data_IF_166565433873
#
_entry.id   IF_166565433873
#
_cell.length_a   1.000
_cell.length_b   1.000
_cell.length_c   1.000
_cell.angle_alpha   90.00
_cell.angle_beta   90.00
_cell.angle_gamma   90.00
#
_symmetry.space_group_name_H-M   'P 1'
#
loop_
_entity.id
_entity.type
_entity.pdbx_description
1 polymer ?
#
# COMPACT_ATOMS: atom_id res chain seq x y z
N UNK A 1 -25.77 14.25 17.42
CA UNK A 1 -25.21 14.71 16.49
C UNK A 1 -24.35 13.83 16.16
N UNK A 2 -24.16 13.03 14.59
CA UNK A 2 -23.68 11.93 13.67
C UNK A 2 -22.27 13.01 13.29
N UNK A 3 -21.40 13.32 13.85
CA UNK A 3 -19.56 13.78 13.55
C UNK A 3 -20.05 13.30 12.15
N UNK A 4 -20.17 14.12 10.68
CA UNK A 4 -19.71 13.83 9.58
C UNK A 4 -18.26 13.05 9.52
N UNK A 5 -17.69 11.85 9.46
CA UNK A 5 -16.39 11.55 9.78
C UNK A 5 -15.92 12.14 8.07
N UNK A 6 -15.13 13.01 8.27
CA UNK A 6 -14.50 13.34 6.55
C UNK A 6 -13.41 12.08 6.88
N UNK A 7 -13.27 11.56 5.64
CA UNK A 7 -12.63 10.41 4.90
C UNK A 7 -10.77 10.85 4.78
N UNK A 8 -10.26 9.93 5.07
CA UNK A 8 -9.03 10.10 5.10
C UNK A 8 -8.27 10.63 3.76
N UNK A 9 -9.30 10.51 2.78
CA UNK A 9 -8.78 11.08 1.67
C UNK A 9 -9.14 12.18 1.48
N UNK A 10 -10.53 12.51 1.85
CA UNK A 10 -10.81 14.17 2.17
C UNK A 10 -9.42 15.27 3.01
N UNK A 11 -9.49 14.05 3.74
CA UNK A 11 -8.27 14.97 4.75
C UNK A 11 -7.11 15.38 3.78
N UNK A 12 -6.36 14.02 3.42
CA UNK A 12 -5.29 14.69 2.62
C UNK A 12 -5.68 15.59 1.65
N UNK A 13 -6.68 15.36 0.44
CA UNK A 13 -6.68 16.56 -0.52
C UNK A 13 -7.04 17.92 0.09
N UNK A 14 -7.44 18.11 1.57
CA UNK A 14 -7.58 19.44 2.20
C UNK A 14 -6.37 19.33 2.41
N UNK A 15 -5.49 18.75 3.21
CA UNK A 15 -4.18 19.01 3.42
C UNK A 15 -3.68 19.73 2.59
N UNK A 16 -3.72 18.77 0.93
CA UNK A 16 -2.51 19.29 0.22
C UNK A 16 -2.93 20.39 -0.47
N UNK A 17 -4.60 20.97 -0.68
CA UNK A 17 -4.66 22.04 -1.07
C UNK A 17 -4.63 23.26 -0.13
N UNK A 18 -4.36 22.92 1.15
CA UNK A 18 -4.04 24.26 2.12
C UNK A 18 -2.87 24.16 2.10
N UNK A 19 -2.15 23.37 2.21
CA UNK A 19 -0.28 23.10 2.07
C UNK A 19 -0.10 24.18 0.88
N UNK A 20 -0.74 23.90 -0.02
CA UNK A 20 -0.42 24.98 -1.21
C UNK A 20 -0.64 26.21 -1.40
N UNK A 21 -2.17 26.67 -0.86
CA UNK A 21 -1.99 27.91 -0.31
C UNK A 21 -1.82 28.62 0.52
N UNK A 22 -1.86 27.70 2.03
CA UNK A 22 -1.10 28.73 2.98
C UNK A 22 0.37 28.97 2.28
N UNK A 23 1.39 27.86 1.94
CA UNK A 23 2.76 28.14 1.48
C UNK A 23 3.31 29.23 0.62
N UNK A 24 2.06 29.95 0.18
CA UNK A 24 1.96 31.46 -0.91
C UNK A 24 2.19 31.97 -0.17
N UNK A 25 1.64 32.26 1.07
CA UNK A 25 0.89 33.78 2.09
C UNK A 25 1.60 33.53 2.94
N UNK A 26 1.91 32.41 4.01
CA UNK A 26 3.06 31.75 5.16
C UNK A 26 4.33 32.47 5.38
N UNK A 27 4.35 33.32 6.63
CA UNK A 27 5.66 33.76 6.77
C UNK A 27 6.65 32.26 6.77
N UNK A 28 8.14 32.21 6.69
CA UNK A 28 8.84 31.95 6.32
C UNK A 28 8.97 30.93 8.62
N UNK A 29 8.80 32.02 9.09
CA UNK A 29 9.23 31.65 10.68
C UNK A 29 7.98 30.75 11.09
N UNK A 30 6.60 30.91 10.61
CA UNK A 30 5.46 29.99 10.51
C UNK A 30 5.49 28.84 10.28
N UNK A 31 5.84 28.75 8.75
CA UNK A 31 6.05 28.03 7.84
C UNK A 31 6.84 26.56 8.50
N UNK A 32 8.49 26.80 9.12
CA UNK A 32 9.37 25.96 9.86
C UNK A 32 8.59 25.33 11.26
N UNK A 33 7.31 26.26 11.74
CA UNK A 33 7.11 25.26 13.06
C UNK A 33 6.24 24.25 11.93
N UNK A 34 5.81 23.97 11.05
CA UNK A 34 4.84 22.88 10.42
C UNK A 34 6.44 22.02 10.12
N UNK A 35 7.32 22.63 9.61
CA UNK A 35 8.66 21.85 9.28
C UNK A 35 9.06 21.12 10.48
N UNK A 36 8.84 21.56 11.14
CA UNK A 36 9.26 21.13 12.63
C UNK A 36 8.60 19.77 13.10
N UNK A 37 7.33 19.87 13.27
CA UNK A 37 6.22 18.98 13.13
C UNK A 37 7.06 18.02 12.24
N UNK A 38 7.15 18.05 10.75
CA UNK A 38 7.30 17.20 9.92
C UNK A 38 8.59 16.21 10.25
N UNK A 39 9.78 17.14 11.00
CA UNK A 39 11.21 16.34 10.94
C UNK A 39 10.62 15.38 12.39
N UNK A 40 9.96 15.87 13.22
CA UNK A 40 9.26 15.30 14.53
C UNK A 40 8.76 13.75 14.27
N UNK A 41 7.68 14.09 13.32
CA UNK A 41 6.87 13.19 13.04
C UNK A 41 7.33 12.13 12.42
N UNK A 42 8.41 12.27 11.19
CA UNK A 42 9.10 11.57 10.40
C UNK A 42 10.20 10.73 10.84
N UNK A 43 10.76 11.44 11.87
CA UNK A 43 11.66 10.32 12.50
C UNK A 43 11.04 9.32 13.52
N UNK A 44 9.82 9.72 14.30
CA UNK A 44 8.97 9.17 14.87
C UNK A 44 8.45 7.73 14.13
N UNK A 45 7.83 7.92 13.13
CA UNK A 45 7.48 7.30 11.61
C UNK A 45 8.39 6.38 11.46
N UNK A 46 9.60 6.68 11.44
CA UNK A 46 10.75 5.62 11.21
C UNK A 46 11.44 4.94 12.15
N UNK A 47 11.08 5.39 13.48
CA UNK A 47 11.28 4.47 14.62
C UNK A 47 9.97 3.47 14.24
N UNK A 48 8.79 3.71 14.67
CA UNK A 48 7.75 3.05 14.24
C UNK A 48 7.64 1.54 13.03
N UNK A 49 8.79 2.03 11.98
CA UNK A 49 8.64 1.26 11.22
C UNK A 49 8.90 -0.28 11.28
N UNK A 50 9.72 -0.76 12.11
CA UNK A 50 9.98 -1.88 11.93
C UNK A 50 9.40 -2.47 13.35
N UNK A 51 8.93 -1.75 14.23
CA UNK A 51 7.74 -2.47 15.15
C UNK A 51 6.56 -3.12 14.55
N UNK A 52 5.88 -1.91 13.37
CA UNK A 52 4.58 -2.56 11.86
C UNK A 52 5.25 -3.67 11.53
N UNK A 53 6.18 -3.84 11.23
CA UNK A 53 6.35 -4.68 10.77
C UNK A 53 6.87 -5.88 11.21
N UNK A 54 7.22 -6.31 12.45
CA UNK A 54 7.18 -7.38 13.50
C UNK A 54 5.65 -7.50 13.90
N UNK A 55 4.87 -6.65 14.37
CA UNK A 55 4.04 -6.42 14.74
C UNK A 55 2.55 -7.27 14.19
N UNK A 56 2.86 -6.74 12.69
CA UNK A 56 1.53 -7.34 11.95
C UNK A 56 2.01 -8.57 10.71
N UNK A 57 3.52 -8.26 10.67
CA UNK A 57 4.08 -9.85 10.06
C UNK A 57 4.01 -11.11 10.53
N UNK A 58 4.74 -10.99 11.46
CA UNK A 58 4.76 -12.55 12.42
C UNK A 58 3.37 -12.95 12.87
N UNK A 59 2.10 -12.27 13.58
CA UNK A 59 1.01 -12.89 13.77
C UNK A 59 0.52 -13.06 12.51
N UNK A 60 0.49 -12.59 11.21
CA UNK A 60 -0.21 -13.02 10.32
C UNK A 60 0.25 -14.14 9.67
N UNK A 61 2.01 -14.38 9.85
CA UNK A 61 2.46 -15.60 9.34
C UNK A 61 2.08 -16.90 10.69
N UNK A 62 1.99 -16.51 11.37
CA UNK A 62 1.50 -17.71 12.63
C UNK A 62 0.20 -18.01 12.70
N UNK A 63 -0.91 -17.29 12.37
CA UNK A 63 -2.00 -17.37 11.82
C UNK A 63 -2.28 -18.20 10.54
N UNK A 64 -1.58 -18.27 9.64
CA UNK A 64 -1.28 -19.10 9.05
C UNK A 64 -1.34 -20.72 9.30
N UNK A 65 -2.05 -21.34 9.66
CA UNK A 65 -2.33 -22.28 10.59
C UNK A 65 -1.59 -23.66 10.18
N UNK A 66 -1.34 -24.64 11.39
CA UNK A 66 -1.53 -26.04 11.23
C UNK A 66 -2.81 -26.61 10.93
N UNK A 67 -2.67 -27.20 9.94
CA UNK A 67 -3.57 -28.07 9.25
C UNK A 67 -3.97 -27.52 7.90
N UNK A 68 -3.27 -26.29 7.54
CA UNK A 68 -3.65 -25.41 5.80
C UNK A 68 -3.45 -27.04 4.97
N UNK A 69 -4.93 -26.95 4.63
CA UNK A 69 -5.23 -27.85 3.60
C UNK A 69 -5.11 -27.40 2.67
N UNK A 70 -5.13 -28.74 1.24
CA UNK A 70 -4.35 -28.30 -0.12
C UNK A 70 -5.27 -26.98 -0.32
N UNK A 71 -6.31 -26.79 -0.11
CA UNK A 71 -7.09 -25.35 -0.19
C UNK A 71 -6.41 -23.94 0.57
N UNK A 72 -5.86 -23.93 1.37
CA UNK A 72 -4.72 -22.82 2.14
C UNK A 72 -3.89 -22.69 1.00
N UNK A 73 -3.22 -23.73 1.15
CA UNK A 73 -1.96 -23.61 0.22
C UNK A 73 -2.12 -22.71 -1.29
N UNK A 74 -2.96 -23.89 -1.68
CA UNK A 74 -3.43 -23.38 -2.99
C UNK A 74 -3.76 -21.53 -3.53
N UNK A 75 -4.62 -21.18 -2.56
CA UNK A 75 -5.19 -19.95 -2.24
C UNK A 75 -3.65 -18.80 -1.75
N UNK A 76 -2.86 -19.15 -1.05
CA UNK A 76 -2.06 -18.01 -0.38
C UNK A 76 -0.97 -18.14 -1.77
N UNK A 77 -0.34 -19.47 -2.78
CA UNK A 77 0.09 -19.28 -3.94
C UNK A 77 -0.39 -18.65 -4.80
N UNK A 78 -1.48 -18.59 -5.22
CA UNK A 78 -2.10 -18.40 -6.30
C UNK A 78 -2.06 -16.23 -5.66
N UNK A 79 -2.51 -16.16 -4.51
CA UNK A 79 -2.37 -14.43 -3.96
C UNK A 79 -1.17 -14.14 -4.01
N UNK A 80 -0.16 -14.84 -3.86
CA UNK A 80 1.48 -14.71 -4.12
C UNK A 80 1.96 -14.31 -4.75
N UNK A 81 1.69 -15.12 -6.01
CA UNK A 81 1.81 -15.35 -7.65
C UNK A 81 0.70 -13.76 -8.07
N UNK A 82 -0.01 -13.61 -8.36
CA UNK A 82 -0.84 -12.77 -8.46
C UNK A 82 -0.52 -11.80 -8.36
N UNK A 83 0.32 -11.19 -6.96
CA UNK A 83 0.70 -9.88 -6.31
C UNK A 83 2.15 -9.80 -7.10
N UNK A 84 2.79 -10.81 -6.76
CA UNK A 84 3.87 -10.25 -7.33
C UNK A 84 4.13 -10.65 -8.96
N UNK A 85 3.51 -11.13 -9.66
CA UNK A 85 2.94 -10.67 -10.92
C UNK A 85 2.24 -9.08 -11.66
N UNK A 86 1.99 -8.58 -10.14
CA UNK A 86 1.26 -7.35 -10.50
C UNK A 86 2.39 -6.66 -10.37
N UNK A 87 3.52 -6.89 -9.32
CA UNK A 87 4.05 -5.29 -9.21
C UNK A 87 4.95 -5.94 -10.25
N UNK A 88 5.76 -6.70 -11.01
CA UNK A 88 6.25 -6.98 -11.98
C UNK A 88 5.75 -6.16 -13.29
N UNK A 89 4.34 -6.44 -13.69
CA UNK A 89 4.03 -6.10 -14.42
C UNK A 89 3.91 -4.50 -14.76
N UNK A 90 3.80 -4.26 -13.66
CA UNK A 90 3.64 -2.61 -12.90
C UNK A 90 5.29 -2.30 -13.49
N UNK A 91 6.57 -2.53 -13.15
CA UNK A 91 7.84 -2.61 -13.31
C UNK A 91 7.80 -2.10 -15.08
N UNK A 92 7.23 -3.63 -15.48
CA UNK A 92 7.53 -3.43 -17.34
C UNK A 92 6.91 -2.19 -17.87
N UNK A 93 5.67 -2.31 -17.51
CA UNK A 93 5.01 -0.93 -18.09
C UNK A 93 5.36 0.09 -17.43
N UNK A 94 5.72 0.41 -16.38
CA UNK A 94 5.86 1.94 -15.97
C UNK A 94 7.76 2.11 -16.81
N UNK A 95 8.86 1.32 -16.70
CA UNK A 95 9.78 1.62 -17.26
C UNK A 95 9.91 2.02 -18.88
N UNK A 96 8.01 1.09 -19.68
CA UNK A 96 8.20 2.05 -20.92
C UNK A 96 7.33 2.91 -20.63
N UNK A 97 6.63 3.32 -20.09
CA UNK A 97 5.50 4.75 -20.19
C UNK A 97 6.51 6.10 -19.45
N UNK A 98 7.04 5.74 -17.87
CA UNK A 98 7.55 6.95 -17.17
C UNK A 98 8.64 7.37 -17.99
N UNK A 99 9.54 7.47 -18.58
CA UNK A 99 10.93 7.81 -19.15
C UNK A 99 10.27 8.87 -19.90
N UNK A 100 8.92 8.63 -21.02
CA UNK A 100 8.47 9.32 -22.02
C UNK A 100 7.75 10.53 -21.56
N UNK A 101 6.71 10.33 -20.10
CA UNK A 101 5.78 11.25 -19.60
C UNK A 101 6.29 11.88 -18.33
N UNK A 102 7.21 11.14 -17.59
CA UNK A 102 7.93 12.10 -16.32
C UNK A 102 9.33 12.20 -16.79
N UNK A 103 9.48 13.57 -17.41
CA UNK A 103 10.94 14.12 -17.78
C UNK A 103 11.43 14.67 -16.22
N UNK A 104 12.86 14.03 -16.33
CA UNK A 104 14.00 14.59 -15.25
C UNK A 104 13.80 15.81 -14.69
N UNK A 105 13.03 16.12 -13.04
CA UNK A 105 12.41 17.42 -12.84
C UNK A 105 13.69 17.98 -11.85
N UNK A 106 14.57 18.61 -12.59
CA UNK A 106 15.44 19.53 -12.21
C UNK A 106 15.33 19.47 -10.29
N UNK A 107 14.30 20.24 -10.21
CA UNK A 107 13.60 21.10 -8.90
C UNK A 107 13.81 19.64 -7.90
N UNK A 108 12.56 18.32 -8.77
CA UNK A 108 12.28 17.61 -7.49
C UNK A 108 14.52 16.79 -7.19
N UNK A 109 14.85 16.69 -7.88
CA UNK A 109 16.70 16.08 -7.87
C UNK A 109 16.71 17.03 -7.08
N UNK A 110 16.62 18.06 -6.47
CA UNK A 110 17.15 19.11 -5.51
C UNK A 110 16.76 18.57 -4.09
N UNK A 111 16.09 17.81 -4.05
CA UNK A 111 15.01 16.80 -3.36
C UNK A 111 15.83 16.14 -2.23
N UNK A 112 17.22 15.59 -3.29
CA UNK A 112 17.91 14.77 -2.27
C UNK A 112 18.95 15.55 -1.43
N UNK A 113 19.07 16.94 -1.27
CA UNK A 113 19.31 17.47 -0.79
C UNK A 113 19.15 19.19 -0.62
N UNK A 114 17.48 18.44 0.44
CA UNK A 114 16.68 19.56 0.83
C UNK A 114 17.20 20.94 1.43
N UNK A 115 18.41 20.74 2.12
CA UNK A 115 18.56 21.93 2.79
C UNK A 115 19.43 23.23 1.92
N UNK A 116 19.26 23.32 0.58
CA UNK A 116 19.18 24.60 -0.13
C UNK A 116 18.39 25.61 -0.60
N UNK A 117 16.87 24.95 -0.49
CA UNK A 117 15.79 25.18 -0.92
C UNK A 117 14.46 24.96 -0.17
N UNK A 118 14.48 24.15 0.78
CA UNK A 118 13.22 24.13 1.70
C UNK A 118 13.67 24.90 3.47
N UNK A 119 12.81 24.89 3.49
CA UNK A 119 12.86 25.38 5.02
C UNK A 119 13.39 24.37 6.05
N UNK A 120 14.06 24.73 6.74
CA UNK A 120 14.56 23.83 8.25
C UNK A 120 13.89 23.53 9.10
N UNK A 121 14.03 22.28 10.29
CA UNK A 121 13.01 22.54 10.70
C UNK A 121 13.71 23.64 12.58
N UNK A 122 12.81 23.87 13.73
CA UNK A 122 13.61 24.66 13.86
C UNK A 122 14.78 23.97 15.14
N UNK A 123 14.36 22.60 15.39
CA UNK A 123 15.08 21.74 16.04
C UNK A 123 15.01 20.08 15.32
N UNK A 124 16.07 19.21 15.44
CA UNK A 124 15.59 17.95 15.14
C UNK A 124 15.69 17.44 16.27
N UNK A 125 15.01 15.92 16.58
CA UNK A 125 15.16 15.13 17.41
C UNK A 125 15.33 13.43 16.66
N UNK A 126 16.69 13.16 17.41
CA UNK A 126 17.17 11.97 16.73
C UNK A 126 16.49 10.24 17.25
N UNK A 127 15.15 10.06 16.70
CA UNK A 127 14.63 8.76 16.82
C UNK A 127 14.93 7.24 16.08
N UNK A 128 16.40 6.86 16.35
CA UNK A 128 17.12 6.26 15.25
C UNK A 128 16.06 4.60 15.00
N UNK A 129 15.96 3.74 14.16
CA UNK A 129 14.81 2.46 14.41
C UNK A 129 15.74 1.65 15.42
N UNK A 130 14.59 0.96 16.11
CA UNK A 130 15.32 -0.41 16.79
C UNK A 130 16.19 -1.40 15.98
N UNK A 131 15.92 -1.47 14.50
CA UNK A 131 16.39 -2.51 14.12
C UNK A 131 16.25 -1.77 12.22
N UNK A 132 17.26 -2.63 11.57
CA UNK A 132 17.12 -2.11 10.06
C UNK A 132 15.76 -2.93 9.68
N UNK A 133 14.94 -2.53 8.98
CA UNK A 133 13.36 -3.21 8.43
C UNK A 133 13.95 -4.25 7.50
N UNK A 134 15.15 -4.81 7.21
CA UNK A 134 15.54 -6.50 6.14
C UNK A 134 15.23 -6.89 7.91
N UNK A 135 15.92 -6.42 8.94
CA UNK A 135 16.16 -7.22 10.18
C UNK A 135 14.71 -7.63 10.83
N UNK A 136 14.01 -6.58 10.84
CA UNK A 136 12.55 -6.45 10.98
C UNK A 136 11.98 -7.67 10.33
N UNK A 137 12.20 -7.88 9.44
CA UNK A 137 11.30 -8.78 7.86
C UNK A 137 11.59 -10.33 8.44
N UNK A 138 13.31 -10.52 8.52
CA UNK A 138 13.76 -11.72 8.65
C UNK A 138 13.22 -12.18 9.98
N UNK A 139 13.33 -11.44 10.83
CA UNK A 139 12.53 -11.90 12.06
C UNK A 139 11.27 -12.47 12.82
N UNK A 140 10.69 -11.29 11.51
CA UNK A 140 8.95 -11.47 11.50
C UNK A 140 9.12 -13.23 10.88
N UNK A 141 9.72 -13.72 10.01
CA UNK A 141 9.21 -14.53 9.31
C UNK A 141 9.49 -15.70 10.25
N UNK A 142 11.15 -15.69 10.82
CA UNK A 142 11.57 -17.11 11.77
C UNK A 142 10.55 -17.10 12.99
N UNK A 143 10.47 -15.59 13.22
CA UNK A 143 9.10 -16.10 14.71
C UNK A 143 7.53 -16.14 13.79
N UNK A 144 6.85 -16.08 12.87
CA UNK A 144 5.85 -16.03 12.43
C UNK A 144 5.94 -17.85 11.83
N UNK A 145 7.13 -18.14 11.04
CA UNK A 145 6.63 -19.83 10.71
C UNK A 145 7.26 -20.49 12.09
N UNK A 146 8.11 -20.66 13.41
CA UNK A 146 8.04 -20.86 14.44
C UNK A 146 6.70 -21.16 15.17
N UNK A 147 6.21 -19.91 15.04
CA UNK A 147 4.64 -19.69 15.45
C UNK A 147 3.44 -20.80 14.96
N UNK A 148 3.70 -21.03 13.30
CA UNK A 148 3.06 -21.28 12.80
C UNK A 148 2.90 -23.04 12.68
N UNK A 149 4.18 -23.61 13.53
CA UNK A 149 4.59 -24.85 13.78
C UNK A 149 5.13 -25.44 15.18
N UNK A 150 4.38 -24.11 16.25
CA UNK A 150 4.35 -24.15 17.38
C UNK A 150 2.80 -24.56 18.07
N UNK A 151 2.30 -25.64 19.25
CA UNK A 151 1.38 -25.38 19.36
C UNK A 151 0.93 -23.88 20.18
N UNK A 152 -0.95 -23.67 19.99
CA UNK A 152 -1.08 -21.91 20.33
C UNK A 152 -0.81 -22.03 21.65
N UNK A 153 -0.58 -21.11 22.48
CA UNK A 153 0.21 -20.75 23.60
C UNK A 153 0.35 -19.22 23.68
N UNK A 154 1.24 -18.64 25.03
CA UNK A 154 1.59 -17.56 25.51
C UNK A 154 2.02 -17.38 24.56
N UNK A 155 3.37 -17.18 23.79
CA UNK A 155 3.40 -16.71 22.69
C UNK A 155 2.56 -16.24 22.07
N UNK A 156 1.62 -16.98 21.11
CA UNK A 156 0.66 -16.62 20.18
C UNK A 156 0.14 -15.43 20.54
N UNK A 157 -0.31 -15.45 21.80
CA UNK A 157 -1.36 -14.23 22.19
C UNK A 157 -0.46 -13.00 22.76
N UNK A 158 1.08 -13.15 23.04
CA UNK A 158 1.81 -12.18 23.39
C UNK A 158 1.72 -11.20 21.90
N UNK A 159 1.85 -11.81 20.85
CA UNK A 159 2.24 -11.80 19.36
C UNK A 159 0.61 -10.65 19.25
N UNK A 160 -0.28 -11.60 19.05
CA UNK A 160 -1.90 -10.98 19.52
C UNK A 160 -1.77 -9.89 19.42
N UNK A 161 -1.82 -9.73 21.18
CA UNK A 161 -1.45 -8.38 21.65
C UNK A 161 -0.30 -7.39 21.01
N UNK A 162 0.38 -7.59 20.65
CA UNK A 162 1.57 -6.57 20.40
C UNK A 162 1.06 -6.19 18.71
N UNK A 163 0.02 -7.03 17.98
CA UNK A 163 -0.50 -6.77 16.86
C UNK A 163 -1.57 -5.83 17.11
N UNK A 164 -2.11 -5.56 18.26
CA UNK A 164 -3.52 -4.75 18.47
C UNK A 164 -2.91 -3.81 18.63
N UNK A 165 -1.71 -3.52 20.13
CA UNK A 165 -0.81 -2.22 20.33
C UNK A 165 -0.45 -1.17 18.73
N UNK A 166 0.24 -2.15 17.78
CA UNK A 166 0.53 -1.76 16.92
C UNK A 166 -0.32 -1.15 16.12
N UNK A 167 -1.65 -1.94 15.60
CA UNK A 167 -2.65 -1.38 15.04
C UNK A 167 -3.59 -0.20 15.90
N UNK A 168 -3.48 0.01 17.29
CA UNK A 168 -3.70 1.00 17.77
C UNK A 168 -2.56 2.37 17.86
N UNK A 169 -1.44 1.93 17.51
CA UNK A 169 -1.20 3.47 17.37
C UNK A 169 -0.90 3.45 15.98
N UNK A 170 -0.85 2.88 14.68
CA UNK A 170 -1.44 3.52 13.52
C UNK A 170 -2.95 4.15 13.72
N UNK A 171 -3.90 3.20 14.25
CA UNK A 171 -5.41 3.93 13.99
C UNK A 171 -5.14 5.78 14.77
N UNK A 172 -4.92 5.48 15.92
CA UNK A 172 -4.63 6.37 17.11
C UNK A 172 -3.70 7.66 16.96
N UNK A 173 -2.91 7.44 16.72
CA UNK A 173 -1.56 8.44 16.44
C UNK A 173 -1.32 8.76 15.00
N UNK A 174 -1.01 7.57 14.13
CA UNK A 174 -0.45 7.64 12.72
C UNK A 174 -1.31 8.36 12.02
N UNK A 175 -2.29 7.95 11.85
CA UNK A 175 -3.47 8.38 10.75
C UNK A 175 -4.08 9.26 11.30
N UNK A 176 -4.34 10.00 12.47
CA UNK A 176 -4.75 10.97 12.89
C UNK A 176 -3.66 12.06 12.74
N UNK A 177 -2.09 12.06 12.72
CA UNK A 177 -1.57 13.20 12.11
C UNK A 177 -0.73 13.70 10.95
N UNK A 178 -1.39 12.22 10.43
CA UNK A 178 -1.17 12.46 8.57
C UNK A 178 -1.19 13.53 7.80
N UNK A 179 -2.54 13.62 8.07
CA UNK A 179 -2.83 15.09 7.33
C UNK A 179 -2.14 16.07 7.77
N UNK A 180 -1.70 16.60 8.70
CA UNK A 180 -0.75 17.49 9.27
C UNK A 180 0.17 17.41 8.59
N UNK A 181 1.19 16.54 8.86
CA UNK A 181 2.23 15.68 8.07
C UNK A 181 2.23 16.01 6.81
N UNK A 182 1.49 15.44 5.83
CA UNK A 182 1.06 16.19 4.35
C UNK A 182 1.04 17.66 4.04
N UNK A 183 0.36 18.08 4.93
CA UNK A 183 0.43 19.78 4.69
C UNK A 183 1.45 20.54 5.04
N UNK A 184 2.28 20.03 6.18
CA UNK A 184 3.81 20.65 6.43
C UNK A 184 4.27 20.46 4.57
N UNK A 185 4.52 19.07 4.48
CA UNK A 185 5.40 19.13 3.37
C UNK A 185 4.69 20.19 2.06
N UNK A 186 3.45 19.58 1.80
CA UNK A 186 3.17 20.48 0.76
C UNK A 186 3.19 22.09 1.03
N UNK A 187 3.44 22.57 1.87
CA UNK A 187 3.59 23.99 1.76
C UNK A 187 4.48 24.29 2.42
N UNK A 188 5.63 23.17 2.54
CA UNK A 188 7.47 23.67 2.55
C UNK A 188 8.02 23.46 1.03
N UNK A 189 6.96 22.37 0.00
CA UNK A 189 7.20 22.21 -1.31
C UNK A 189 6.79 23.64 -2.47
N UNK A 190 5.81 24.39 -1.70
CA UNK A 190 5.06 25.61 -2.26
C UNK A 190 6.24 27.04 -1.88
N UNK A 191 6.66 26.85 -0.78
CA UNK A 191 7.48 27.61 -0.17
C UNK A 191 8.78 27.87 -0.74
N UNK A 192 9.31 26.47 -1.65
CA UNK A 192 10.57 26.11 -2.38
C UNK A 192 10.26 25.87 -4.10
N UNK A 193 9.03 26.46 -4.49
CA UNK A 193 8.27 26.86 -5.66
C UNK A 193 7.68 25.00 -6.54
N UNK A 194 8.68 23.89 -5.58
CA UNK A 194 8.65 22.92 -6.40
C UNK A 194 6.91 21.97 -6.46
N UNK A 195 6.30 22.84 -5.78
CA UNK A 195 4.76 21.72 -5.79
C UNK A 195 3.76 21.93 -6.95
N UNK A 196 3.64 22.49 -8.35
CA UNK A 196 3.39 22.58 -8.96
C UNK A 196 3.74 21.55 -10.06
N UNK A 197 5.13 21.00 -10.29
CA UNK A 197 5.58 19.89 -11.00
C UNK A 197 5.41 18.60 -10.10
N UNK A 198 4.96 18.66 -8.92
CA UNK A 198 4.71 17.76 -7.64
C UNK A 198 3.11 17.31 -8.27
N UNK A 199 2.34 18.09 -8.48
CA UNK A 199 0.95 17.63 -8.48
C UNK A 199 0.54 17.77 -9.87
N UNK A 200 1.11 18.45 -10.99
CA UNK A 200 1.53 17.76 -12.31
C UNK A 200 1.95 16.29 -12.40
N UNK A 201 3.10 15.61 -12.10
CA UNK A 201 3.15 14.14 -11.86
C UNK A 201 2.32 13.75 -11.29
N UNK A 202 1.55 14.30 -9.81
CA UNK A 202 0.65 13.02 -9.10
C UNK A 202 -0.56 12.80 -10.72
N UNK A 203 -0.78 13.88 -11.60
CA UNK A 203 -2.13 14.21 -11.91
C UNK A 203 -1.82 12.62 -13.17
N UNK A 204 -0.52 12.93 -14.01
CA UNK A 204 -0.04 11.90 -14.94
C UNK A 204 -0.13 10.28 -14.53
N UNK A 205 0.41 9.89 -13.40
CA UNK A 205 0.41 9.24 -12.33
C UNK A 205 -0.22 8.50 -12.13
N UNK A 206 -1.90 8.92 -11.88
CA UNK A 206 -2.83 8.36 -11.59
C UNK A 206 -3.50 7.77 -12.81
N UNK A 207 -3.46 8.64 -14.03
CA UNK A 207 -3.42 8.38 -14.93
C UNK A 207 -3.35 7.09 -15.60
N UNK A 208 -1.83 6.84 -15.55
CA UNK A 208 -1.67 5.81 -16.01
C UNK A 208 -1.77 4.57 -15.07
N UNK A 209 -1.97 5.03 -13.70
CA UNK A 209 -2.09 3.95 -12.41
C UNK A 209 -3.87 3.77 -12.97
N UNK A 210 -4.34 4.01 -13.44
CA UNK A 210 -6.26 3.46 -13.50
C UNK A 210 -6.12 2.98 -14.88
N UNK A 211 -5.38 3.44 -15.98
CA UNK A 211 -5.37 2.34 -17.07
C UNK A 211 -4.26 0.88 -16.53
N UNK A 212 -3.43 0.69 -15.57
CA UNK A 212 -2.71 -0.42 -15.37
C UNK A 212 -3.78 -1.14 -14.86
N UNK A 213 -4.56 -0.41 -13.84
CA UNK A 213 -5.37 -1.47 -12.87
C UNK A 213 -6.84 -1.88 -13.81
N UNK A 214 -7.48 -1.11 -14.93
CA UNK A 214 -8.14 -1.77 -15.83
C UNK A 214 -7.48 -3.55 -16.32
N UNK A 215 -5.93 -3.19 -16.74
CA UNK A 215 -5.43 -4.11 -17.83
C UNK A 215 -5.08 -5.40 -16.71
N UNK A 216 -4.67 -4.63 -15.37
CA UNK A 216 -4.83 -6.33 -14.33
C UNK A 216 -5.85 -7.00 -14.49
N UNK A 217 -7.15 -6.08 -13.76
CA UNK A 217 -8.21 -6.85 -13.74
C UNK A 217 -8.76 -7.49 -15.05
N UNK A 218 -8.80 -7.61 -16.71
CA UNK A 218 -8.68 -8.20 -17.55
C UNK A 218 -7.98 -9.36 -17.65
N UNK A 219 -6.38 -8.98 -17.18
CA UNK A 219 -5.17 -10.05 -17.68
C UNK A 219 -5.87 -11.13 -16.26
N UNK A 220 -6.07 -11.00 -15.02
CA UNK A 220 -6.74 -11.93 -13.99
C UNK A 220 -7.88 -12.42 -14.67
N UNK A 221 -9.22 -11.71 -14.61
CA UNK A 221 -10.48 -12.58 -15.20
C UNK A 221 -9.85 -13.11 -16.50
N UNK A 222 -9.37 -12.96 -17.15
CA UNK A 222 -9.13 -13.58 -18.51
C UNK A 222 -8.39 -14.95 -18.04
N UNK A 223 -7.22 -15.15 -17.02
CA UNK A 223 -6.66 -16.04 -16.56
C UNK A 223 -7.82 -17.33 -15.96
N UNK A 224 -8.88 -16.66 -14.80
CA UNK A 224 -9.97 -17.24 -14.65
C UNK A 224 -10.55 -17.38 -15.56
N UNK A 225 -10.92 -16.81 -16.50
CA UNK A 225 -12.21 -17.30 -17.39
C UNK A 225 -11.54 -18.84 -18.23
N UNK A 226 -10.26 -18.85 -18.93
CA UNK A 226 -9.51 -19.70 -19.33
C UNK A 226 -9.33 -21.29 -18.78
N UNK A 227 -9.16 -20.85 -17.57
CA UNK A 227 -8.67 -22.13 -16.32
C UNK A 227 -10.05 -22.50 -16.25
N UNK A 228 -11.27 -22.11 -16.13
CA UNK A 228 -12.55 -22.15 -15.75
C UNK A 228 -13.78 -22.43 -16.78
N UNK A 229 -13.01 -22.35 -18.41
CA UNK A 229 -13.93 -22.48 -19.18
C UNK A 229 -15.03 -21.72 -19.04
N UNK A 230 -14.55 -20.27 -18.84
CA UNK A 230 -15.91 -19.39 -18.51
C UNK A 230 -15.55 -18.17 -19.53
N UNK A 231 -16.65 -17.55 -19.66
CA UNK A 231 -16.04 -16.41 -20.49
C UNK A 231 -16.21 -15.01 -19.22
N UNK A 232 -14.66 -14.12 -19.59
CA UNK A 232 -13.62 -13.39 -18.73
C UNK A 232 -14.60 -11.96 -18.06
N UNK A 233 -15.44 -11.67 -19.84
CA UNK A 233 -15.52 -10.45 -19.71
C UNK A 233 -17.43 -10.74 -17.87
N UNK A 234 -17.80 -11.43 -18.87
CA UNK A 234 -19.30 -11.91 -17.72
C UNK A 234 -18.48 -12.16 -16.28
N UNK A 235 -17.17 -12.53 -15.80
CA UNK A 235 -16.91 -12.93 -14.77
C UNK A 235 -16.33 -11.31 -14.33
N UNK A 236 -16.05 -10.88 -14.83
CA UNK A 236 -15.54 -9.32 -14.67
C UNK A 236 -17.10 -8.38 -14.06
N UNK A 237 -17.76 -8.84 -15.01
CA UNK A 237 -19.33 -7.51 -14.99
C UNK A 237 -19.86 -8.43 -13.87
N UNK A 238 -19.59 -9.52 -13.47
CA UNK A 238 -20.43 -9.80 -11.88
C UNK A 238 -19.65 -8.97 -11.38
N UNK A 239 -18.33 -8.67 -11.05
CA UNK A 239 -17.55 -8.36 -9.68
C UNK A 239 -17.71 -6.96 -9.80
N UNK A 240 -18.79 -6.00 -10.59
CA UNK A 240 -18.59 -4.38 -10.88
C UNK A 240 -19.01 -4.31 -9.47
N UNK A 241 -20.25 -5.05 -8.96
CA UNK A 241 -20.93 -4.31 -7.41
C UNK A 241 -20.01 -4.71 -6.39
N UNK A 242 -19.21 -5.11 -6.27
CA UNK A 242 -18.22 -5.63 -5.44
C UNK A 242 -17.21 -4.53 -5.50
N UNK A 243 -16.59 -4.16 -6.93
CA UNK A 243 -15.83 -3.03 -6.97
C UNK A 243 -16.25 -1.87 -6.35
N UNK A 244 -17.54 -1.54 -6.71
CA UNK A 244 -18.17 -0.23 -6.70
C UNK A 244 -18.73 -0.42 -4.70
N UNK A 245 -18.53 -1.12 -4.67
CA UNK A 245 -18.58 -1.34 -2.77
C UNK A 245 -17.22 -0.71 -2.21
N UNK A 246 -16.18 -1.49 -2.74
CA UNK A 246 -14.64 -1.51 -2.36
C UNK A 246 -14.17 0.07 -2.46
N UNK A 247 -14.45 0.71 -3.55
CA UNK A 247 -14.62 2.38 -4.03
C UNK A 247 -15.33 2.54 -3.27
N UNK A 248 -16.11 2.84 -2.64
CA UNK A 248 -17.33 3.49 -2.14
C UNK A 248 -16.51 3.48 -0.06
N UNK A 249 -16.29 2.07 0.35
CA UNK A 249 -15.99 1.87 1.38
C UNK A 249 -14.26 2.06 1.87
N UNK A 250 -13.77 2.10 1.00
CA UNK A 250 -11.94 1.82 0.86
C UNK A 250 -11.54 1.13 1.75
N UNK A 251 -12.16 -0.46 1.71
CA UNK A 251 -11.88 -1.80 2.74
C UNK A 251 -12.40 -2.59 2.29
N UNK A 252 -11.23 -3.70 2.11
CA UNK A 252 -11.45 -4.75 1.46
C UNK A 252 -11.99 -5.49 2.63
N UNK A 253 -12.08 -5.50 3.67
CA UNK A 253 -12.63 -6.23 4.88
C UNK A 253 -14.24 -6.13 4.88
N UNK A 254 -14.60 -4.66 4.91
CA UNK A 254 -15.88 -4.26 4.66
C UNK A 254 -16.70 -4.43 3.00
N UNK A 255 -15.75 -4.95 2.35
CA UNK A 255 -16.47 -5.64 1.16
C UNK A 255 -16.48 -7.23 0.89
N UNK A 256 -16.24 -7.71 2.02
CA UNK A 256 -16.31 -9.19 2.25
C UNK A 256 -17.39 -9.87 2.08
N UNK A 257 -18.73 -9.28 2.30
CA UNK A 257 -20.12 -9.86 1.85
C UNK A 257 -20.59 -10.03 0.56
N UNK A 258 -20.14 -8.76 -0.02
CA UNK A 258 -20.65 -8.03 -1.63
C UNK A 258 -19.59 -8.87 -2.52
N UNK A 259 -18.44 -9.27 -2.42
CA UNK A 259 -17.49 -10.27 -2.69
C UNK A 259 -17.87 -11.49 -3.02
N UNK A 260 -18.32 -12.32 -2.12
CA UNK A 260 -18.51 -13.75 -1.04
C UNK A 260 -19.54 -14.00 -2.37
N UNK A 261 -20.60 -12.77 -2.63
CA UNK A 261 -21.68 -12.70 -3.20
C UNK A 261 -21.63 -12.93 -5.02
N UNK A 262 -20.51 -11.90 -5.01
CA UNK A 262 -20.60 -11.89 -6.50
C UNK A 262 -19.37 -13.42 -7.14
N UNK A 263 -18.64 -13.97 -5.91
CA UNK A 263 -18.19 -14.85 -6.17
C UNK A 263 -18.87 -16.04 -6.98
N UNK A 264 -19.84 -16.41 -5.87
CA UNK A 264 -20.55 -17.23 -5.82
C UNK A 264 -21.63 -17.17 -6.94
N UNK A 265 -22.03 -15.95 -7.87
CA UNK A 265 -22.69 -15.84 -8.93
C UNK A 265 -21.62 -15.66 -10.38
N UNK A 266 -20.28 -15.92 -10.12
CA UNK A 266 -19.33 -16.55 -10.77
C UNK A 266 -19.29 -17.52 -10.71
N UNK A 267 -20.34 -18.75 -10.41
CA UNK A 267 -19.90 -19.47 -10.26
C UNK A 267 -19.11 -21.02 -9.56
N UNK A 268 -18.98 -20.06 -8.36
CA UNK A 268 -17.70 -20.47 -7.35
C UNK A 268 -18.87 -21.45 -5.73
N UNK A 269 -18.06 -22.64 -5.87
CA UNK A 269 -18.87 -23.25 -4.82
C UNK A 269 -19.26 -22.24 -3.64
N UNK A 270 -19.84 -22.51 -2.61
CA UNK A 270 -20.08 -21.73 -1.65
C UNK A 270 -19.32 -21.67 -0.30
N UNK A 271 -19.35 -23.37 0.10
CA UNK A 271 -17.74 -23.84 0.70
C UNK A 271 -16.48 -23.04 0.61
N UNK A 272 -16.36 -23.17 -0.36
CA UNK A 272 -14.83 -22.54 -1.37
C UNK A 272 -15.09 -21.10 -0.89
N UNK A 273 -15.81 -20.28 -1.16
CA UNK A 273 -16.31 -18.55 -1.26
C UNK A 273 -15.95 -18.26 -0.13
N UNK A 274 -16.49 -18.83 0.79
CA UNK A 274 -16.63 -18.38 2.34
C UNK A 274 -15.35 -18.40 2.89
N UNK A 275 -14.38 -19.43 2.63
CA UNK A 275 -13.62 -19.86 2.91
C UNK A 275 -12.34 -18.49 1.86
N UNK A 276 -12.14 -18.66 0.89
CA UNK A 276 -11.11 -17.80 -0.21
C UNK A 276 -11.18 -16.39 -0.53
N UNK A 277 -12.32 -15.82 -0.01
CA UNK A 277 -12.63 -14.71 -0.38
C UNK A 277 -12.28 -13.68 0.56
N UNK A 278 -12.76 -14.81 2.47
CA UNK A 278 -11.65 -13.23 3.46
C UNK A 278 -10.20 -13.85 3.52
N UNK A 279 -10.24 -14.75 3.26
CA UNK A 279 -8.39 -14.80 2.65
C UNK A 279 -7.74 -13.77 2.01
N UNK A 280 -8.11 -14.15 0.68
CA UNK A 280 -7.55 -13.35 -0.04
C UNK A 280 -7.97 -11.67 0.08
N UNK A 281 -9.11 -11.00 0.94
CA UNK A 281 -8.93 -9.75 0.82
C UNK A 281 -8.13 -9.26 2.44
N UNK A 282 -7.03 -10.07 2.91
CA UNK A 282 -5.96 -9.74 3.83
C UNK A 282 -4.84 -10.09 2.65
N UNK A 283 -4.84 -11.16 2.32
CA UNK A 283 -3.59 -11.66 1.88
C UNK A 283 -3.39 -11.18 -0.08
N UNK A 284 -4.17 -10.49 -0.74
CA UNK A 284 -4.35 -10.66 -2.04
C UNK A 284 -4.58 -9.21 -2.31
N UNK A 285 -3.42 -8.44 -2.45
CA UNK A 285 -3.09 -6.58 -2.58
C UNK A 285 -2.63 -6.42 -3.48
N UNK A 286 -2.82 -7.11 -4.66
CA UNK A 286 -2.20 -7.26 -6.24
C UNK A 286 -2.32 -5.61 -6.64
N UNK A 287 -3.63 -4.66 -6.49
CA UNK A 287 -3.87 -3.57 -6.99
C UNK A 287 -2.83 -2.17 -5.95
N UNK A 288 -2.70 -2.61 -4.69
CA UNK A 288 -1.91 -2.01 -3.80
C UNK A 288 -0.41 -2.50 -4.11
N UNK A 289 -0.04 -3.13 -4.36
CA UNK A 289 1.48 -3.26 -5.07
C UNK A 289 1.42 -2.75 -6.65
N UNK A 290 0.53 -2.92 -7.35
CA UNK A 290 0.95 -2.24 -8.39
C UNK A 290 1.20 -0.74 -8.16
N UNK A 291 0.53 0.27 -7.12
CA UNK A 291 0.09 1.09 -7.20
C UNK A 291 1.34 1.74 -6.17
N UNK A 292 1.91 0.65 -5.04
CA UNK A 292 3.20 1.51 -4.65
C UNK A 292 4.29 1.51 -5.19
N UNK A 293 4.25 0.32 -6.25
CA UNK A 293 5.42 -0.23 -7.47
C UNK A 293 5.48 1.28 -8.26
N UNK A 294 4.65 1.38 -8.80
CA UNK A 294 4.22 2.56 -9.69
C UNK A 294 4.82 4.05 -8.94
N UNK A 295 3.98 3.90 -8.16
CA UNK A 295 4.12 5.43 -6.98
C UNK A 295 5.92 5.91 -6.81
N UNK A 296 6.13 4.69 -6.44
CA UNK A 296 8.17 4.47 -6.24
C UNK A 296 8.77 4.56 -7.88
N UNK A 297 8.16 4.28 -8.51
CA UNK A 297 8.71 4.71 -9.54
C UNK A 297 8.82 5.83 -10.41
N UNK A 298 7.79 6.43 -10.33
CA UNK A 298 7.55 7.80 -10.56
C UNK A 298 8.39 8.68 -9.91
N UNK A 299 8.57 8.35 -8.52
CA UNK A 299 9.16 9.51 -7.65
C UNK A 299 10.14 8.89 -7.78
N UNK A 300 11.50 8.09 -8.40
CA UNK A 300 12.49 7.64 -8.66
C UNK A 300 12.96 8.30 -9.87
N UNK A 301 11.83 8.58 -10.92
CA UNK A 301 12.58 9.23 -12.66
C UNK A 301 12.49 10.44 -12.17
N UNK A 302 11.41 11.27 -11.60
CA UNK A 302 11.35 12.35 -11.21
C UNK A 302 12.77 12.90 -10.54
N UNK A 303 13.00 12.02 -9.36
CA UNK A 303 13.76 12.44 -8.24
C UNK A 303 15.51 11.95 -9.50
N UNK A 304 15.22 11.56 -10.41
CA UNK A 304 16.65 11.41 -11.07
C UNK A 304 17.40 9.94 -10.63
N UNK A 305 16.16 9.08 -9.39
CA UNK A 305 17.60 7.90 -8.88
C UNK A 305 17.50 6.87 -9.82
N UNK A 306 17.96 6.18 -10.04
CA UNK A 306 18.41 5.28 -10.91
C UNK A 306 17.62 3.72 -10.68
N UNK A 307 16.38 3.72 -11.92
CA UNK A 307 15.15 3.17 -11.84
C UNK A 307 15.99 1.47 -12.26
N UNK A 308 16.56 0.83 -11.72
CA UNK A 308 17.35 -0.57 -11.59
C UNK A 308 16.52 -1.95 -11.51
N UNK A 309 16.26 -2.70 -12.61
CA UNK A 309 15.70 -3.96 -12.12
C UNK A 309 16.44 -4.73 -11.19
N UNK A 310 17.10 -4.58 -10.99
CA UNK A 310 18.15 -5.85 -9.56
C UNK A 310 17.00 -4.86 -8.33
N UNK A 311 17.13 -3.11 -8.10
CA UNK A 311 16.31 -3.13 -6.77
C UNK A 311 15.07 -3.15 -7.00
N UNK A 312 14.39 -3.10 -7.86
CA UNK A 312 13.04 -2.83 -8.10
C UNK A 312 12.62 -4.77 -8.02
N UNK A 313 13.25 -5.41 -8.53
CA UNK A 313 12.84 -6.93 -8.38
C UNK A 313 12.80 -7.42 -6.59
N UNK A 314 13.88 -6.69 -6.06
CA UNK A 314 14.21 -7.04 -4.69
C UNK A 314 12.95 -6.92 -3.70
N UNK A 315 12.55 -5.10 -4.07
CA UNK A 315 11.96 -4.53 -3.25
C UNK A 315 10.24 -5.01 -3.61
N UNK A 316 9.76 -5.36 -5.23
CA UNK A 316 8.68 -5.56 -5.37
C UNK A 316 8.48 -7.24 -4.66
N UNK A 317 9.57 -8.17 -4.72
CA UNK A 317 9.34 -9.63 -3.69
C UNK A 317 9.14 -9.42 -2.42
N UNK A 318 9.65 -8.14 -1.30
CA UNK A 318 9.38 -8.08 0.04
C UNK A 318 8.29 -7.53 -0.14
N UNK A 319 7.82 -6.43 -1.46
CA UNK A 319 6.57 -5.52 -1.09
C UNK A 319 5.59 -6.61 -0.90
N UNK A 320 5.40 -7.89 -1.82
CA UNK A 320 4.41 -8.71 -2.08
C UNK A 320 4.72 -9.35 -0.05
N UNK A 321 5.48 -9.78 0.14
CA UNK A 321 5.11 -10.70 1.25
C UNK A 321 4.83 -9.39 2.49
N UNK A 322 5.36 -8.63 2.12
CA UNK A 322 4.56 -7.25 3.52
C UNK A 322 2.79 -7.49 3.15
N UNK A 323 2.42 -7.45 1.75
CA UNK A 323 0.97 -7.21 1.84
C UNK A 323 0.22 -8.37 1.74
N UNK A 324 1.05 -9.76 2.81
CA UNK A 324 0.34 -10.62 3.07
C UNK A 324 -0.03 -10.01 4.55
N UNK A 325 0.57 -9.25 5.23
CA UNK A 325 0.39 -8.67 6.32
C UNK A 325 -0.03 -7.16 6.59
N UNK A 326 -0.29 -6.38 5.52
CA UNK A 326 -0.92 -5.49 5.16
C UNK A 326 -2.54 -5.27 5.88
N UNK A 327 -2.99 -4.08 6.72
CA UNK A 327 -4.00 -4.45 6.96
C UNK A 327 -4.83 -3.94 5.95
N UNK A 328 -6.29 -4.54 5.97
CA UNK A 328 -7.58 -4.40 4.78
C UNK A 328 -8.22 -3.47 4.98
N UNK A 329 -7.83 -2.20 5.74
CA UNK A 329 -7.83 -0.54 6.32
C UNK A 329 -7.41 0.54 5.38
N UNK A 330 -8.13 1.44 4.89
CA UNK A 330 -7.89 2.60 4.38
C UNK A 330 -6.39 3.13 4.87
N UNK A 331 -5.35 3.21 3.64
CA UNK A 331 -3.83 3.40 3.59
C UNK A 331 -2.72 2.28 4.58
N UNK A 332 -3.50 1.22 5.03
CA UNK A 332 -2.83 0.09 5.67
C UNK A 332 -1.73 -0.35 4.91
N UNK A 333 -1.60 -0.60 3.38
CA UNK A 333 -1.02 -0.98 2.74
C UNK A 333 0.63 -0.39 2.71
N UNK A 334 0.12 0.90 2.23
CA UNK A 334 1.37 2.21 2.03
C UNK A 334 1.80 2.35 3.57
N UNK A 335 1.36 2.32 4.50
CA UNK A 335 1.62 2.13 5.85
C UNK A 335 2.84 1.12 6.19
N UNK A 336 2.01 -0.27 5.70
CA UNK A 336 2.91 -1.44 6.04
C UNK A 336 4.32 -1.22 4.64
N UNK A 337 4.18 -0.70 3.46
CA UNK A 337 5.56 -0.82 2.61
C UNK A 337 6.38 0.92 2.72
N UNK A 338 6.13 1.32 3.98
CA UNK A 338 6.85 2.59 4.26
C UNK A 338 8.67 2.04 5.01
N UNK A 339 8.56 1.25 5.74
CA UNK A 339 10.10 0.86 5.45
C UNK A 339 10.52 -0.10 4.28
N UNK A 340 9.73 -0.28 3.73
CA UNK A 340 10.62 -0.91 2.43
C UNK A 340 11.14 0.01 1.57
N UNK A 341 10.67 1.02 1.31
CA UNK A 341 10.61 2.29 0.66
C UNK A 341 11.69 2.93 1.04
N UNK A 342 12.06 3.49 2.90
CA UNK A 342 13.35 4.00 3.37
C UNK A 342 14.38 2.72 3.40
N UNK A 343 14.10 1.79 3.30
CA UNK A 343 15.53 0.48 3.27
C UNK A 343 16.07 0.03 2.53
N UNK A 344 15.43 0.35 1.48
CA UNK A 344 15.60 -0.66 -0.29
C UNK A 344 15.61 0.68 -1.01
N UNK A 345 14.72 1.44 -1.36
CA UNK A 345 15.03 2.55 -2.20
C UNK A 345 15.47 3.93 -1.64
N UNK A 346 16.00 3.86 -0.73
CA UNK A 346 16.39 5.16 0.11
C UNK A 346 15.81 6.33 0.24
N UNK A 347 14.20 6.18 0.52
CA UNK A 347 13.00 6.95 0.34
C UNK A 347 13.28 7.56 2.10
N UNK A 348 13.73 9.07 1.58
CA UNK A 348 14.02 10.06 2.74
C UNK A 348 12.18 10.23 3.33
N UNK A 349 12.16 11.16 4.55
CA UNK A 349 10.80 11.10 4.80
C UNK A 349 9.98 11.81 4.26
N UNK A 350 10.47 13.15 2.97
CA UNK A 350 9.82 13.98 2.11
C UNK A 350 9.06 12.74 0.99
N UNK A 351 10.02 12.16 0.71
CA UNK A 351 9.33 10.99 -0.60
C UNK A 351 8.60 9.92 -0.13
N UNK A 352 8.70 9.76 0.96
CA UNK A 352 7.57 8.74 2.01
C UNK A 352 6.40 9.96 2.25
N UNK A 353 6.34 10.86 2.47
CA UNK A 353 5.03 11.67 2.33
C UNK A 353 4.17 12.27 0.98
N UNK A 354 5.02 12.28 0.00
CA UNK A 354 4.97 12.20 -1.46
C UNK A 354 4.24 10.55 -1.80
N UNK A 355 4.62 9.43 -1.80
CA UNK A 355 4.23 8.42 -1.38
C UNK A 355 3.11 7.86 -0.83
N UNK A 356 2.98 8.79 0.19
CA UNK A 356 1.62 8.43 1.13
C UNK A 356 0.46 9.35 0.61
N UNK A 357 0.52 10.50 0.14
CA UNK A 357 -0.24 11.55 -0.29
C UNK A 357 -0.64 11.13 -1.70
N UNK A 358 0.22 10.24 -2.70
CA UNK A 358 -0.31 10.00 -3.91
C UNK A 358 -0.49 8.39 -3.81
N UNK A 359 -0.27 7.73 -2.64
CA UNK A 359 -1.02 6.29 -2.68
C UNK A 359 -2.38 6.75 -2.41
N UNK A 360 -2.83 7.16 -1.37
CA UNK A 360 -4.12 7.66 -0.75
C UNK A 360 -4.99 8.29 -1.35
N UNK A 361 -4.66 9.28 -2.40
CA UNK A 361 -5.54 9.89 -3.42
C UNK A 361 -6.18 8.73 -4.52
N UNK A 362 -5.51 7.88 -4.33
CA UNK A 362 -6.44 6.45 -5.40
C UNK A 362 -6.07 5.43 -4.63
N UNK A 363 -6.60 5.30 -3.20
CA UNK A 363 -6.53 4.19 -2.31
C UNK A 363 -7.46 3.12 -2.81
N UNK A 364 -8.62 3.90 -3.22
CA UNK A 364 -10.59 2.99 -3.58
C UNK A 364 -10.32 2.65 -4.52
N UNK A 365 -9.05 2.41 -5.15
CA UNK A 365 -9.13 2.00 -6.94
C UNK A 365 -8.83 1.05 -6.74
N UNK A 366 -7.42 0.93 -6.15
CA UNK A 366 -6.59 -0.15 -5.60
C UNK A 366 -7.08 -1.56 -4.76
N UNK A 367 -8.08 -0.67 -3.87
CA UNK A 367 -8.57 -2.01 -2.77
C UNK A 367 -10.44 -2.64 -3.67
N UNK A 368 -10.77 -1.42 -4.79
CA UNK A 368 -12.01 -1.82 -5.60
C UNK A 368 -11.15 -3.28 -6.31
N UNK A 369 -9.81 -2.84 -6.86
CA UNK A 369 -8.91 -3.46 -7.47
C UNK A 369 -8.54 -4.74 -7.42
N UNK A 370 -8.32 -5.04 -5.98
CA UNK A 370 -8.05 -6.25 -5.16
C UNK A 370 -9.13 -7.12 -4.40
N UNK A 371 -10.39 -6.50 -4.31
CA UNK A 371 -10.95 -7.36 -4.42
C UNK A 371 -11.87 -7.76 -4.97
N UNK A 372 -12.22 -7.25 -6.61
CA UNK A 372 -12.29 -8.15 -7.86
C UNK A 372 -11.38 -8.84 -8.35
N UNK A 373 -10.07 -8.36 -7.97
CA UNK A 373 -8.84 -9.76 -8.20
C UNK A 373 -8.85 -11.22 -7.08
N UNK A 374 -9.13 -10.80 -6.23
CA UNK A 374 -10.46 -11.87 -5.13
C UNK A 374 -11.29 -12.87 -5.63
N UNK A 375 -12.10 -12.30 -6.03
CA UNK A 375 -13.47 -12.89 -7.42
C UNK A 375 -12.72 -13.90 -8.58
N UNK A 376 -11.46 -13.50 -9.07
CA UNK A 376 -10.57 -14.16 -10.75
C UNK A 376 -9.51 -15.40 -9.50
N UNK A 377 -9.48 -14.89 -8.14
CA UNK A 377 -8.49 -16.08 -7.67
C UNK A 377 -9.56 -17.25 -7.13
N UNK A 378 -10.76 -16.98 -6.45
CA UNK A 378 -11.75 -17.80 -5.98
C UNK A 378 -12.15 -18.25 -7.14
N UNK A 379 -12.82 -17.69 -8.55
CA UNK A 379 -12.87 -19.02 -9.75
C UNK A 379 -11.77 -19.45 -9.99
N UNK A 380 -10.24 -19.45 -10.08
CA UNK A 380 -8.92 -20.32 -10.33
C UNK A 380 -9.21 -21.87 -9.66
N UNK A 381 -9.39 -21.38 -8.03
CA UNK A 381 -9.17 -22.44 -6.94
C UNK A 381 -10.48 -23.08 -6.51
N UNK A 382 -11.66 -22.63 -7.43
CA UNK A 382 -12.66 -23.19 -7.35
C UNK A 382 -12.59 -24.61 -8.00
N UNK A 383 -11.84 -24.35 -9.36
CA UNK A 383 -11.47 -24.88 -10.65
C UNK A 383 -10.59 -26.22 -9.83
N UNK A 384 -9.41 -26.24 -9.47
CA UNK A 384 -8.59 -26.45 -8.74
C UNK A 384 -8.76 -27.02 -7.87
N UNK A 385 -9.38 -26.65 -6.84
CA UNK A 385 -9.77 -27.84 -5.95
C UNK A 385 -11.53 -28.53 -6.08
N UNK A 386 -11.83 -28.22 -7.42
CA UNK A 386 -12.95 -28.55 -7.57
C UNK A 386 -12.99 -29.92 -7.80
N UNK A 387 -11.52 -30.38 -8.62
CA UNK A 387 -11.84 -31.58 -8.76
C UNK A 387 -11.08 -32.28 -7.40
#
# INVERSE_FOLDING_TARGET
MKKLKVSLLAKVVIAIAAGVVFGQFLPGGIARIFVTFNSLFGNFLSFSIPLIILGLVTPAIGELGKGAGRLLALTALLAYGSTIFSGFFTYFSSSAIFPHILPVNTELTAMENPEDFMLQPYFTVAMPPPMDVMTALLLSFTIGLGLSYIDRGVLHEAFSDFQKIITKLIEAVIIPLLPLHIFGIFLNMTVSGQVMSVITMFLKVIIVIFVLHVLLLLIQFTVAGSVSGKNPLRLLKNMLPAYATALGTQSSAATIPVTLAQAVKNGVRENIAIFVIPLCATIHLAGSTMKITACAMAIMYMSGEPVTFTSLAGFIMMLGVTMVAAPGVPGGAIMAALGLLQSMLGFNETLQALMIALYIAMDSFGTACNVTGDGAIAVVVNKIAGE
#
